data_IF_004426124876
#
_entry.id   IF_004426124876
#
_cell.length_a   1.000
_cell.length_b   1.000
_cell.length_c   1.000
_cell.angle_alpha   90.00
_cell.angle_beta   90.00
_cell.angle_gamma   90.00
#
_symmetry.space_group_name_H-M   'P 1'
#
loop_
_entity.id
_entity.type
_entity.pdbx_description
1 polymer ?
#
# COMPACT_ATOMS: atom_id res chain seq x y z
N UNK A 1 24.46 17.66 20.35
CA UNK A 1 23.61 17.68 20.67
C UNK A 1 23.18 16.94 21.57
N UNK A 2 21.85 17.11 22.97
CA UNK A 2 21.70 16.31 23.70
C UNK A 2 20.88 15.18 23.89
N UNK A 3 21.17 14.18 24.25
CA UNK A 3 20.33 13.00 24.35
C UNK A 3 19.18 13.11 24.46
N UNK A 4 18.36 14.07 24.73
CA UNK A 4 17.31 14.23 25.24
C UNK A 4 16.38 14.80 24.37
N UNK A 5 17.25 15.98 23.40
CA UNK A 5 16.64 16.53 22.33
C UNK A 5 16.68 16.12 21.15
N UNK A 6 17.64 14.92 21.13
CA UNK A 6 17.71 13.78 19.86
C UNK A 6 16.73 13.72 19.82
N UNK A 7 16.20 12.28 21.20
CA UNK A 7 14.67 11.45 21.19
C UNK A 7 14.05 12.64 20.70
N UNK A 8 13.69 13.34 21.21
CA UNK A 8 12.21 14.45 21.02
C UNK A 8 12.13 14.55 19.53
N UNK A 9 13.70 14.86 18.68
CA UNK A 9 13.24 15.33 17.61
C UNK A 9 13.03 13.90 16.69
N UNK A 10 13.40 12.70 17.17
CA UNK A 10 12.74 11.28 16.54
C UNK A 10 11.91 11.21 16.72
N UNK A 11 11.19 11.42 17.82
CA UNK A 11 9.84 11.43 18.20
C UNK A 11 8.88 12.34 17.38
N UNK A 12 9.50 13.45 17.03
CA UNK A 12 8.38 14.20 16.25
C UNK A 12 9.01 14.04 14.76
N UNK A 13 9.94 13.23 14.29
CA UNK A 13 9.79 13.06 12.74
C UNK A 13 9.25 11.53 12.76
N UNK A 14 9.02 10.90 13.60
CA UNK A 14 8.24 9.80 13.97
C UNK A 14 6.34 10.26 13.46
N UNK A 15 6.47 10.75 14.42
CA UNK A 15 4.44 11.86 14.14
C UNK A 15 4.47 11.87 12.62
N UNK A 16 5.36 13.03 12.59
CA UNK A 16 5.73 13.67 10.84
C UNK A 16 5.64 12.55 9.86
N UNK A 17 6.45 11.20 9.74
CA UNK A 17 6.38 9.87 8.71
C UNK A 17 4.77 9.38 9.23
N UNK A 18 4.09 9.19 10.30
CA UNK A 18 3.06 8.27 10.41
C UNK A 18 2.18 8.99 9.86
N UNK A 19 1.86 10.65 10.22
CA UNK A 19 0.97 11.32 9.33
C UNK A 19 1.35 11.56 7.83
N UNK A 20 2.40 11.46 6.97
CA UNK A 20 2.67 11.39 5.74
C UNK A 20 2.28 10.18 5.24
N UNK A 21 2.44 8.72 5.67
CA UNK A 21 2.46 7.53 5.10
C UNK A 21 1.60 6.49 5.82
N UNK A 22 0.91 6.84 6.90
CA UNK A 22 -0.27 6.16 7.10
C UNK A 22 -1.18 4.98 6.13
N UNK A 23 -1.34 6.19 5.10
CA UNK A 23 -2.59 5.67 4.22
C UNK A 23 -1.69 4.35 3.74
N UNK A 24 -0.84 4.03 3.55
CA UNK A 24 -0.01 3.21 2.49
C UNK A 24 0.91 2.15 3.55
N UNK A 25 1.23 2.42 4.36
CA UNK A 25 2.07 2.05 5.80
C UNK A 25 1.38 2.16 7.07
N UNK A 26 1.33 0.59 7.44
CA UNK A 26 0.75 0.30 9.08
C UNK A 26 1.83 1.25 10.14
N UNK A 27 0.98 2.53 10.53
CA UNK A 27 1.98 3.43 11.56
C UNK A 27 3.39 2.09 12.67
N UNK A 28 2.85 1.78 13.21
CA UNK A 28 3.49 0.38 13.89
C UNK A 28 4.67 -0.15 12.87
N UNK A 29 4.77 -0.22 12.05
CA UNK A 29 6.05 -0.02 10.93
C UNK A 29 6.95 0.85 10.78
N UNK A 30 6.18 2.47 10.48
CA UNK A 30 6.58 3.28 10.49
C UNK A 30 7.80 3.78 11.08
N UNK A 31 7.33 3.31 12.91
CA UNK A 31 8.40 3.67 13.62
C UNK A 31 9.15 2.84 14.14
N UNK A 32 8.88 1.67 13.48
CA UNK A 32 10.50 0.43 13.65
C UNK A 32 11.13 0.75 12.38
N UNK A 33 10.64 1.15 11.47
CA UNK A 33 11.72 1.95 10.13
C UNK A 33 12.48 3.09 10.71
N UNK A 34 11.71 3.85 11.41
CA UNK A 34 12.61 5.00 11.88
C UNK A 34 13.42 4.87 13.38
N UNK A 35 13.44 3.88 13.67
CA UNK A 35 14.01 3.32 15.16
C UNK A 35 15.18 2.54 14.15
N UNK A 36 15.13 2.34 13.48
CA UNK A 36 16.18 0.97 12.64
C UNK A 36 16.99 2.33 11.83
N UNK A 37 16.58 3.46 11.38
CA UNK A 37 17.57 4.20 10.76
C UNK A 37 17.90 4.79 11.37
N UNK A 38 17.68 5.06 12.70
CA UNK A 38 18.44 6.21 13.82
C UNK A 38 19.50 5.27 14.15
N UNK A 39 18.96 3.89 14.75
CA UNK A 39 20.32 3.27 14.74
C UNK A 39 21.43 2.93 14.03
N UNK A 40 21.04 2.99 12.60
CA UNK A 40 21.88 2.42 11.73
C UNK A 40 22.81 4.55 12.08
N UNK A 41 21.98 5.00 12.17
CA UNK A 41 22.83 6.39 11.71
C UNK A 41 24.10 6.52 12.61
N UNK A 42 23.20 6.78 14.15
CA UNK A 42 24.21 6.74 15.28
C UNK A 42 25.47 5.57 15.71
N UNK A 43 25.20 4.42 14.63
CA UNK A 43 26.43 3.35 15.17
C UNK A 43 27.65 3.69 13.99
N UNK A 44 26.74 4.43 12.64
CA UNK A 44 28.05 4.58 11.61
C UNK A 44 28.63 6.26 11.82
N UNK A 45 27.96 7.11 12.32
CA UNK A 45 28.25 8.67 12.35
C UNK A 45 27.87 9.34 13.75
N UNK A 46 28.10 8.48 14.63
CA UNK A 46 27.13 9.08 16.35
C UNK A 46 26.38 9.97 15.97
N UNK A 47 26.79 10.81 16.80
CA UNK A 47 25.57 12.22 17.40
C UNK A 47 26.01 13.50 16.87
N UNK A 48 26.02 13.08 15.45
CA UNK A 48 26.16 14.23 14.60
C UNK A 48 25.09 15.02 14.29
N UNK A 49 25.16 16.40 14.00
CA UNK A 49 24.36 17.59 13.39
C UNK A 49 23.15 16.90 12.26
N UNK A 50 23.95 16.31 11.60
CA UNK A 50 23.00 16.06 10.35
C UNK A 50 22.42 14.41 10.81
N UNK A 51 22.72 13.96 12.23
CA UNK A 51 22.46 12.81 12.31
C UNK A 51 20.32 12.50 12.18
N UNK A 52 19.76 13.22 12.29
CA UNK A 52 18.59 13.52 11.87
C UNK A 52 18.20 13.23 10.85
N UNK A 53 18.79 14.11 9.77
CA UNK A 53 18.73 14.38 8.36
C UNK A 53 19.27 12.72 7.72
N UNK A 54 19.95 12.38 7.93
CA UNK A 54 20.13 11.26 7.43
C UNK A 54 19.16 9.82 8.05
N UNK A 55 18.96 9.97 8.74
CA UNK A 55 18.17 9.48 9.43
C UNK A 55 16.34 9.40 8.96
N UNK A 56 15.65 11.01 8.56
CA UNK A 56 15.09 11.13 7.66
C UNK A 56 14.57 10.24 6.06
N UNK A 57 16.25 10.61 5.52
CA UNK A 57 16.94 10.08 4.10
C UNK A 57 16.32 8.67 4.21
N UNK A 58 17.17 7.71 5.27
CA UNK A 58 17.26 6.50 5.31
C UNK A 58 15.82 5.94 5.58
N UNK A 59 14.76 6.59 6.40
CA UNK A 59 13.68 6.06 6.54
C UNK A 59 12.39 6.38 5.41
N UNK A 60 12.87 7.48 5.31
CA UNK A 60 11.85 7.43 3.83
C UNK A 60 12.32 6.49 2.53
N UNK A 61 13.33 6.28 2.35
CA UNK A 61 14.12 5.51 1.08
C UNK A 61 13.21 4.05 1.60
N UNK A 62 13.26 3.45 2.91
CA UNK A 62 13.14 2.54 2.82
C UNK A 62 11.69 2.39 3.28
N UNK A 63 10.74 3.33 3.56
CA UNK A 63 9.00 3.34 3.18
C UNK A 63 9.08 3.11 1.56
N UNK A 64 9.77 3.53 1.06
CA UNK A 64 9.56 4.02 -0.25
C UNK A 64 9.89 2.51 -1.13
N UNK A 65 11.02 1.75 -0.78
CA UNK A 65 11.24 0.36 -1.36
C UNK A 65 10.24 -0.25 -1.05
N UNK A 66 9.76 -0.55 0.44
CA UNK A 66 8.21 -0.91 1.10
C UNK A 66 7.28 -0.95 -0.36
N UNK A 67 6.67 0.47 -0.65
CA UNK A 67 5.53 0.78 -1.21
C UNK A 67 5.73 0.12 -2.90
N UNK A 68 7.24 -0.25 -3.51
CA UNK A 68 7.04 -0.78 -4.61
C UNK A 68 7.21 -2.29 -4.54
N UNK A 69 7.68 -2.62 -2.93
CA UNK A 69 7.55 -4.43 -3.21
C UNK A 69 5.59 -4.70 -3.20
N UNK A 70 5.26 -3.84 -2.36
CA UNK A 70 3.69 -4.20 -2.16
C UNK A 70 2.78 -4.15 -3.26
N UNK A 71 3.45 -3.21 -4.36
CA UNK A 71 2.93 -2.88 -5.79
C UNK A 71 3.33 -3.69 -6.67
N UNK A 72 4.57 -4.62 -6.48
CA UNK A 72 4.97 -5.70 -7.16
C UNK A 72 4.73 -6.94 -7.08
N UNK A 73 4.29 -7.07 -5.71
CA UNK A 73 3.44 -8.44 -4.91
C UNK A 73 2.08 -8.25 -5.65
N UNK A 74 1.54 -9.65 -6.73
CA UNK A 74 0.25 -9.82 -7.29
C UNK A 74 -0.54 -10.28 -6.69
N UNK A 75 0.16 -10.71 -5.09
CA UNK A 75 -0.56 -11.34 -4.27
C UNK A 75 -1.46 -10.79 -3.42
N UNK A 76 -1.09 -9.21 -3.36
CA UNK A 76 -1.34 -7.38 -2.41
C UNK A 76 -2.11 -7.02 -3.80
N UNK A 77 -2.47 -6.95 -4.69
CA UNK A 77 -3.00 -6.40 -6.04
C UNK A 77 -4.30 -6.38 -5.04
N UNK A 78 -4.90 -5.66 -4.49
CA UNK A 78 -6.63 -5.59 -4.21
C UNK A 78 -7.01 -5.37 -5.62
N UNK A 79 -7.62 -6.43 -6.02
CA UNK A 79 -8.82 -6.23 -7.08
C UNK A 79 -9.71 -4.45 -6.65
N UNK A 80 -9.25 -3.49 -7.85
CA UNK A 80 -10.40 -2.35 -7.31
C UNK A 80 -11.24 -3.22 -8.56
N UNK A 81 -12.02 -3.74 -7.23
CA UNK A 81 -13.71 -4.07 -7.96
C UNK A 81 -14.16 -2.93 -8.46
N UNK A 82 -14.93 -2.20 -9.14
CA UNK A 82 -15.31 -1.18 -9.84
C UNK A 82 -16.80 -1.59 -8.91
N UNK A 83 -16.98 -0.37 -8.16
CA UNK A 83 -18.23 -0.41 -7.58
C UNK A 83 -19.30 -0.22 -8.23
N UNK A 84 -20.00 -0.92 -8.29
CA UNK A 84 -21.19 -1.17 -9.21
C UNK A 84 -22.26 0.19 -8.53
N UNK A 85 -21.72 1.73 -9.70
CA UNK A 85 -22.59 2.45 -9.33
C UNK A 85 -24.13 2.19 -10.03
N UNK A 86 -24.76 2.04 -8.85
CA UNK A 86 -26.52 2.67 -9.01
C UNK A 86 -26.71 3.47 -10.31
N UNK A 87 -26.92 2.60 -11.56
CA UNK A 87 -27.61 3.46 -12.08
C UNK A 87 -28.32 1.93 -13.66
N UNK A 88 -29.53 2.15 -13.26
CA UNK A 88 -30.63 1.74 -14.49
C UNK A 88 -31.06 -0.31 -13.87
N UNK A 89 -31.82 -0.21 -13.30
CA UNK A 89 -33.24 -0.70 -13.10
C UNK A 89 -34.42 -0.24 -13.11
N UNK A 90 -35.57 0.23 -13.37
CA UNK A 90 -35.96 -0.99 -14.30
C UNK A 90 -37.11 -0.56 -15.68
N UNK A 91 -37.51 -0.83 -16.58
CA UNK A 91 -38.33 -1.09 -17.49
C UNK A 91 -38.51 -0.82 -18.84
N UNK A 92 -39.14 -2.19 -19.71
CA UNK A 92 -39.71 -2.23 -20.85
C UNK A 92 -39.68 -4.06 -21.24
N UNK A 93 -40.04 -4.57 -20.52
CA UNK A 93 -41.18 -5.40 -21.59
C UNK A 93 -40.87 -5.69 -22.52
N UNK A 94 -41.09 -7.05 -23.29
CA UNK A 94 -40.37 -7.58 -24.93
C UNK A 94 -40.45 -8.66 -24.90
N UNK A 95 -41.27 -9.71 -24.35
CA UNK A 95 -41.95 -10.93 -25.06
C UNK A 95 -40.95 -12.23 -25.95
N UNK A 96 -41.17 -13.23 -25.17
CA UNK A 96 -41.56 -14.97 -25.62
C UNK A 96 -41.70 -15.03 -26.47
N UNK A 97 -40.24 -16.18 -26.69
CA UNK A 97 -40.87 -17.46 -27.45
C UNK A 97 -39.26 -18.57 -27.40
N UNK A 98 -40.31 -19.31 -26.74
CA UNK A 98 -40.64 -21.13 -27.04
C UNK A 98 -40.08 -21.48 -27.73
N UNK A 99 -40.10 -22.90 -27.83
CA UNK A 99 -40.19 -24.51 -28.46
C UNK A 99 -38.63 -24.08 -29.73
N UNK A 100 -38.02 -25.21 -29.99
CA UNK A 100 -37.76 -26.67 -29.78
C UNK A 100 -37.25 -27.52 -30.59
N UNK A 101 -36.77 -28.62 -29.81
CA UNK A 101 -36.62 -30.13 -30.10
C UNK A 101 -35.38 -30.13 -31.69
N UNK A 102 -34.77 -30.96 -31.00
CA UNK A 102 -34.40 -32.49 -31.91
C UNK A 102 -34.42 -31.97 -33.25
N UNK A 103 -33.25 -32.30 -34.06
CA UNK A 103 -32.80 -33.92 -34.57
C UNK A 103 -30.87 -33.96 -35.01
N UNK A 104 -30.51 -35.67 -34.64
CA UNK A 104 -30.43 -36.49 -35.44
C UNK A 104 -30.01 -36.77 -36.77
N UNK A 105 -28.64 -36.74 -37.42
CA UNK A 105 -28.26 -37.29 -38.00
C UNK A 105 -27.76 -36.29 -39.55
N UNK A 106 -27.23 -36.92 -40.76
CA UNK A 106 -26.34 -38.34 -40.76
C UNK A 106 -25.26 -38.65 -40.77
N UNK A 107 -24.54 -39.86 -40.80
CA UNK A 107 -23.43 -40.53 -41.50
C UNK A 107 -23.21 -40.38 -42.57
N UNK A 108 -21.96 -39.99 -43.28
CA UNK A 108 -21.61 -40.09 -44.66
C UNK A 108 -20.43 -41.00 -44.85
N UNK A 109 -20.75 -42.18 -45.57
CA UNK A 109 -19.65 -43.08 -45.87
C UNK A 109 -18.06 -42.75 -45.83
#
# INVERSE_FOLDING_TARGET
>A
MDAIAHRRAVTELQERLVAEFSDTVPAGRILRIVNRADHLVLSAFGRTSDALTLCEGIARRLIAGRMAEHRADPRFAVPVVPRPGWAAVPGATGHRSVSSRRRRGPVVR
#
